data_IF_714013135306
#
_entry.id   IF_714013135306
#
_cell.length_a   1.000
_cell.length_b   1.000
_cell.length_c   1.000
_cell.angle_alpha   90.00
_cell.angle_beta   90.00
_cell.angle_gamma   90.00
#
_symmetry.space_group_name_H-M   'P 1'
#
loop_
_entity.id
_entity.type
_entity.pdbx_description
1 polymer ?
#
# COMPACT_ATOMS: atom_id res chain seq x y z
N UNK A 1 13.79 -17.68 -32.09
CA UNK A 1 13.65 -16.41 -32.73
C UNK A 1 12.24 -16.77 -33.10
N UNK A 2 11.03 -16.62 -32.76
CA UNK A 2 10.12 -15.16 -32.39
C UNK A 2 9.32 -15.98 -31.44
N UNK A 3 8.92 -14.10 -30.83
CA UNK A 3 8.14 -13.76 -29.79
C UNK A 3 8.43 -12.06 -29.76
N UNK A 4 7.45 -11.63 -30.77
CA UNK A 4 7.43 -10.47 -31.49
C UNK A 4 6.01 -10.48 -30.76
N UNK A 5 5.62 -10.13 -29.45
CA UNK A 5 4.38 -9.36 -28.79
C UNK A 5 4.72 -7.63 -29.15
N UNK A 6 4.46 -6.99 -30.01
CA UNK A 6 4.62 -5.64 -29.99
C UNK A 6 3.15 -5.25 -29.66
N UNK A 7 2.54 -4.89 -28.55
CA UNK A 7 1.69 -3.31 -28.29
C UNK A 7 2.51 -2.34 -27.82
N UNK A 8 3.18 -1.62 -28.18
CA UNK A 8 3.57 -0.29 -28.21
C UNK A 8 2.93 0.73 -27.69
N UNK A 9 1.51 0.81 -27.27
CA UNK A 9 1.07 1.63 -26.68
C UNK A 9 -0.20 1.72 -26.18
N UNK A 10 0.16 1.03 -24.94
CA UNK A 10 -0.72 0.95 -24.13
C UNK A 10 -0.21 1.95 -23.00
N UNK A 11 -0.86 3.14 -22.77
CA UNK A 11 -0.31 4.00 -21.66
C UNK A 11 -0.89 3.45 -20.16
N UNK A 12 -0.44 3.04 -19.80
CA UNK A 12 -0.31 2.54 -18.45
C UNK A 12 0.10 4.12 -17.34
N UNK A 13 -0.65 4.63 -17.26
CA UNK A 13 -0.89 5.14 -15.64
C UNK A 13 -0.72 4.57 -15.05
N UNK A 14 -0.09 5.27 -13.87
CA UNK A 14 0.39 4.71 -12.28
C UNK A 14 -0.92 4.98 -11.58
N UNK A 15 -1.44 4.24 -10.59
CA UNK A 15 -2.28 4.23 -9.75
C UNK A 15 -1.90 5.05 -8.39
N UNK A 16 -2.42 6.20 -7.82
CA UNK A 16 -2.34 6.86 -6.81
C UNK A 16 -2.73 5.86 -5.54
N UNK A 17 -2.07 5.90 -4.66
CA UNK A 17 -2.60 4.71 -3.41
C UNK A 17 -2.39 5.91 -2.39
N UNK A 18 -3.72 5.79 -1.94
CA UNK A 18 -4.09 6.36 -0.18
C UNK A 18 -4.13 5.38 0.66
N UNK A 19 -3.86 6.19 1.86
CA UNK A 19 -4.03 5.39 3.03
C UNK A 19 -4.40 6.49 4.26
N UNK A 20 -4.94 6.23 5.01
CA UNK A 20 -5.60 6.46 6.07
C UNK A 20 -5.08 6.76 7.19
N UNK A 21 -4.51 7.65 8.02
CA UNK A 21 -3.32 8.37 8.81
C UNK A 21 -4.11 8.79 9.87
N UNK A 22 -4.77 9.61 10.42
CA UNK A 22 -5.26 10.03 11.82
C UNK A 22 -6.41 10.81 11.46
N UNK A 23 -7.61 9.71 10.21
CA UNK A 23 -8.91 10.11 10.38
C UNK A 23 -9.38 10.59 8.73
N UNK A 24 -8.21 11.15 8.01
CA UNK A 24 -8.66 11.61 6.76
C UNK A 24 -7.52 10.97 5.98
N UNK A 25 -8.03 10.68 4.64
CA UNK A 25 -6.57 9.87 3.82
C UNK A 25 -5.58 11.08 2.86
N UNK A 26 -4.40 10.30 2.82
CA UNK A 26 -3.30 10.86 2.40
C UNK A 26 -2.57 10.21 1.22
N UNK A 27 -2.09 10.58 -0.01
CA UNK A 27 -1.88 9.90 -0.32
C UNK A 27 0.02 9.33 -0.29
N UNK A 28 0.44 8.13 -0.12
CA UNK A 28 1.37 7.29 0.65
C UNK A 28 2.37 7.70 -0.10
N UNK A 29 2.39 8.75 -1.50
CA UNK A 29 3.33 8.66 -2.14
C UNK A 29 4.05 10.04 -1.22
N UNK A 30 3.00 10.62 -0.47
CA UNK A 30 3.62 12.03 0.03
C UNK A 30 4.36 11.68 1.80
N UNK A 31 4.59 10.50 2.02
CA UNK A 31 5.23 10.35 3.42
C UNK A 31 6.30 10.73 3.57
N UNK A 32 6.64 11.06 4.53
CA UNK A 32 7.82 11.18 4.94
C UNK A 32 8.34 9.65 5.96
N UNK A 33 9.76 9.78 6.32
CA UNK A 33 10.60 9.08 6.45
C UNK A 33 10.13 8.36 8.02
N UNK A 34 9.79 9.14 8.70
CA UNK A 34 9.32 8.58 10.12
C UNK A 34 7.48 8.56 10.04
N UNK A 35 6.51 8.50 9.21
CA UNK A 35 5.03 8.11 9.18
C UNK A 35 5.51 6.42 8.25
N UNK A 36 6.19 6.38 7.49
CA UNK A 36 6.16 5.43 6.87
C UNK A 36 7.42 4.39 7.83
N UNK A 37 8.14 4.38 9.34
CA UNK A 37 8.48 3.56 10.10
C UNK A 37 7.10 3.26 11.08
N UNK A 38 6.51 4.19 11.54
CA UNK A 38 5.34 4.25 12.04
C UNK A 38 4.19 3.24 12.04
N UNK A 39 4.34 3.34 10.22
CA UNK A 39 3.22 2.41 9.52
C UNK A 39 3.74 0.82 9.30
N UNK A 40 4.87 0.88 9.40
CA UNK A 40 5.94 -0.71 9.66
C UNK A 40 4.89 -1.16 11.23
N UNK A 41 4.98 -0.38 12.03
CA UNK A 41 5.38 -0.65 13.66
C UNK A 41 4.18 -1.29 13.85
N UNK A 42 2.43 -0.84 12.94
CA UNK A 42 1.41 -1.37 12.92
C UNK A 42 0.91 -2.30 13.07
N UNK A 43 0.72 -3.08 13.83
CA UNK A 43 -0.33 -4.02 14.23
C UNK A 43 -1.70 -4.42 13.23
N UNK A 44 -2.14 -5.15 12.56
CA UNK A 44 -3.32 -5.42 11.93
C UNK A 44 -3.98 -6.35 12.81
N UNK A 45 -5.62 -6.31 12.97
CA UNK A 45 -5.95 -7.37 13.70
C UNK A 45 -6.05 -8.56 12.88
N UNK A 46 -5.96 -9.62 13.60
CA UNK A 46 -6.13 -10.62 13.32
C UNK A 46 -6.85 -11.61 13.79
N UNK A 47 -8.22 -12.09 13.41
CA UNK A 47 -9.27 -12.75 13.63
C UNK A 47 -8.66 -13.84 14.37
N UNK A 48 -7.62 -14.99 13.67
CA UNK A 48 -7.41 -16.62 14.16
C UNK A 48 -6.03 -16.40 15.22
N UNK A 49 -5.78 -15.01 15.74
CA UNK A 49 -5.09 -14.80 16.92
C UNK A 49 -5.90 -15.39 18.22
N UNK A 50 -5.42 -15.91 18.62
CA UNK A 50 -6.96 -16.28 20.25
C UNK A 50 -6.88 -14.58 21.05
N UNK A 51 -7.99 -14.28 20.84
CA UNK A 51 -8.89 -13.12 22.03
C UNK A 51 -7.67 -13.18 23.05
N UNK A 52 -7.29 -12.31 23.19
CA UNK A 52 -6.51 -11.97 25.09
C UNK A 52 -7.39 -12.26 26.01
N UNK A 53 -7.42 -13.23 26.52
CA UNK A 53 -8.26 -13.60 27.47
C UNK A 53 -8.08 -13.24 29.10
N UNK A 54 -9.06 -11.63 28.74
CA UNK A 54 -9.69 -11.47 29.83
C UNK A 54 -10.29 -12.24 30.59
#
# INVERSE_FOLDING_TARGET
MQESNSDSSLRRQPCEVYSRVVGYLRPVAQWNKGKQAEFYDRQEYDKQLPDCGC
#
